data_IF_852098603848
#
_entry.id   IF_852098603848
#
_cell.length_a   1.000
_cell.length_b   1.000
_cell.length_c   1.000
_cell.angle_alpha   90.00
_cell.angle_beta   90.00
_cell.angle_gamma   90.00
#
_symmetry.space_group_name_H-M   'P 1'
#
loop_
_entity.id
_entity.type
_entity.pdbx_description
1 polymer ?
#
# COMPACT_ATOMS: atom_id res chain seq x y z
N UNK A 1 11.76 31.60 24.69
CA UNK A 1 12.40 30.69 23.87
C UNK A 1 11.62 29.18 24.14
N UNK A 2 11.06 28.45 23.06
CA UNK A 2 11.69 27.06 23.80
C UNK A 2 11.16 26.16 22.53
N UNK A 3 12.00 26.09 21.44
CA UNK A 3 11.76 25.31 20.52
C UNK A 3 12.35 23.88 20.77
N UNK A 4 11.57 23.12 21.53
CA UNK A 4 11.54 21.62 21.30
C UNK A 4 11.30 21.42 19.93
N UNK A 5 12.36 21.05 18.61
CA UNK A 5 12.18 20.79 17.98
C UNK A 5 12.17 19.36 17.81
N UNK A 6 11.08 18.20 17.36
CA UNK A 6 11.02 17.23 17.34
C UNK A 6 12.07 16.20 17.52
N UNK A 7 12.98 15.63 18.18
CA UNK A 7 14.43 15.03 17.76
C UNK A 7 14.19 13.41 17.72
N UNK A 8 13.52 13.44 16.24
CA UNK A 8 13.37 12.53 15.97
C UNK A 8 14.75 11.41 16.26
N UNK A 9 14.79 10.37 17.34
CA UNK A 9 15.75 9.66 17.32
C UNK A 9 15.32 8.46 16.44
N UNK A 10 16.72 8.43 15.08
CA UNK A 10 16.02 7.01 14.47
C UNK A 10 17.19 6.25 14.93
N UNK A 11 16.37 5.42 15.56
CA UNK A 11 16.69 3.97 16.26
C UNK A 11 17.42 2.98 14.62
N UNK A 12 18.89 2.56 14.75
CA UNK A 12 19.08 1.70 13.39
C UNK A 12 18.55 0.47 14.01
N UNK A 13 18.25 -0.56 13.27
CA UNK A 13 17.57 -1.73 13.11
C UNK A 13 18.42 -2.91 12.99
N UNK A 14 18.12 -4.20 13.79
CA UNK A 14 18.67 -5.33 13.60
C UNK A 14 18.21 -6.02 12.20
N UNK A 15 18.65 -7.46 11.95
CA UNK A 15 18.79 -7.28 10.65
C UNK A 15 17.11 -8.21 10.19
N UNK A 16 16.55 -7.62 9.11
CA UNK A 16 15.21 -7.68 9.11
C UNK A 16 14.59 -8.85 8.03
N UNK A 17 15.73 -9.94 7.55
CA UNK A 17 15.38 -10.90 6.82
C UNK A 17 14.55 -11.84 7.36
N UNK A 18 14.33 -11.87 8.66
CA UNK A 18 13.02 -12.75 9.05
C UNK A 18 11.67 -11.93 9.50
N UNK A 19 11.61 -11.00 8.72
CA UNK A 19 10.27 -10.56 8.76
C UNK A 19 9.49 -11.07 7.94
N UNK A 20 8.20 -10.95 8.32
CA UNK A 20 7.54 -11.37 6.74
C UNK A 20 7.01 -9.90 5.96
N UNK A 21 7.04 -8.84 6.80
CA UNK A 21 7.00 -7.52 5.75
C UNK A 21 8.21 -7.16 5.35
N UNK A 22 9.54 -7.86 5.35
CA UNK A 22 10.68 -7.62 4.50
C UNK A 22 10.76 -8.40 3.39
N UNK A 23 10.56 -9.84 3.92
CA UNK A 23 9.76 -10.45 2.42
C UNK A 23 9.08 -10.19 1.21
N UNK A 24 7.55 -9.70 2.13
CA UNK A 24 6.81 -8.79 1.20
C UNK A 24 7.16 -7.84 0.41
N UNK A 25 7.89 -6.62 0.89
CA UNK A 25 8.69 -5.66 0.23
C UNK A 25 9.71 -5.85 -1.11
N UNK A 26 10.58 -7.06 -0.51
CA UNK A 26 11.49 -7.27 -2.01
C UNK A 26 10.70 -8.13 -3.10
N UNK A 27 9.58 -8.88 -2.60
CA UNK A 27 8.87 -9.67 -3.87
C UNK A 27 8.31 -8.62 -4.28
N UNK A 28 7.68 -7.03 -3.97
CA UNK A 28 7.29 -5.96 -4.73
C UNK A 28 8.33 -5.24 -5.39
N UNK A 29 9.44 -4.89 -4.75
CA UNK A 29 10.26 -4.47 -5.85
C UNK A 29 10.61 -5.41 -6.78
N UNK A 30 11.28 -6.76 -6.78
CA UNK A 30 11.53 -7.54 -7.91
C UNK A 30 10.54 -7.72 -9.28
N UNK A 31 9.39 -7.02 -8.48
CA UNK A 31 8.05 -7.14 -9.93
C UNK A 31 9.39 -6.17 -10.89
N UNK A 32 9.81 -4.96 -11.14
CA UNK A 32 10.44 -3.65 -11.54
C UNK A 32 11.89 -4.59 -12.49
N UNK A 33 12.27 -5.94 -12.25
CA UNK A 33 13.02 -6.63 -12.82
C UNK A 33 12.26 -7.97 -13.45
N UNK A 34 10.81 -7.99 -13.32
CA UNK A 34 10.37 -9.16 -14.32
C UNK A 34 9.25 -9.23 -15.53
N UNK A 35 10.00 -10.87 -16.66
CA UNK A 35 9.91 -9.53 -17.70
C UNK A 35 8.38 -9.57 -18.03
N UNK A 36 7.23 -9.90 -17.48
CA UNK A 36 5.99 -9.36 -17.94
C UNK A 36 5.62 -8.14 -17.12
N UNK A 37 6.54 -7.58 -16.33
CA UNK A 37 6.53 -5.87 -16.30
C UNK A 37 5.08 -5.66 -15.15
N UNK A 38 4.55 -6.81 -14.23
CA UNK A 38 3.50 -6.75 -13.36
C UNK A 38 3.83 -5.29 -12.40
N UNK A 39 2.56 -4.85 -12.23
CA UNK A 39 2.67 -3.51 -11.68
C UNK A 39 2.90 -3.42 -10.07
N UNK A 40 3.79 -2.46 -9.50
CA UNK A 40 4.66 -2.23 -8.45
C UNK A 40 3.59 -1.34 -7.76
N UNK A 41 3.06 -1.62 -6.43
CA UNK A 41 2.43 -0.86 -5.94
C UNK A 41 3.03 0.29 -4.33
N UNK A 42 3.48 1.03 -5.39
CA UNK A 42 4.30 1.84 -4.24
C UNK A 42 4.11 2.45 -2.99
N UNK A 43 2.49 2.47 -2.93
CA UNK A 43 1.86 2.66 -1.29
C UNK A 43 2.44 1.40 -0.58
N UNK A 44 2.38 -0.06 -0.99
CA UNK A 44 2.23 -1.17 -0.11
C UNK A 44 4.31 -1.00 -0.06
N UNK A 45 4.88 -0.91 -0.91
CA UNK A 45 6.11 -0.64 -0.76
C UNK A 45 6.35 0.67 0.65
N UNK A 46 5.84 1.53 0.71
CA UNK A 46 6.00 2.47 1.81
C UNK A 46 5.43 2.15 3.12
N UNK A 47 4.11 1.80 3.11
CA UNK A 47 3.39 1.21 4.44
C UNK A 47 4.59 0.00 5.21
N UNK A 48 5.19 -1.59 4.04
CA UNK A 48 5.39 -2.07 4.28
C UNK A 48 7.15 -1.66 5.18
N UNK A 49 8.13 -0.82 4.30
CA UNK A 49 8.80 -0.04 5.28
C UNK A 49 8.47 0.21 6.29
N UNK A 50 7.32 0.97 6.74
CA UNK A 50 6.88 1.85 8.09
C UNK A 50 6.62 1.02 8.89
N UNK A 51 6.39 -0.08 8.59
CA UNK A 51 5.68 -1.17 9.22
C UNK A 51 7.05 -1.99 9.71
N UNK A 52 8.10 -2.14 9.05
CA UNK A 52 9.50 -2.53 9.90
C UNK A 52 10.37 -1.74 10.30
N UNK A 53 10.31 -0.31 10.08
CA UNK A 53 11.25 0.98 10.80
C UNK A 53 10.23 0.62 12.11
N UNK A 54 9.21 0.41 12.49
CA UNK A 54 8.43 0.39 14.15
C UNK A 54 8.28 -0.45 14.85
N UNK A 55 9.25 -1.82 13.91
CA UNK A 55 9.07 -3.32 14.14
C UNK A 55 10.39 -3.71 14.99
N UNK A 56 11.29 -3.75 13.94
CA UNK A 56 12.56 -3.73 13.87
C UNK A 56 13.85 -2.33 13.92
N UNK A 57 13.18 -0.81 13.63
CA UNK A 57 13.94 0.03 13.45
C UNK A 57 14.27 -0.06 12.13
N UNK A 58 14.88 1.21 11.80
CA UNK A 58 15.58 1.34 10.47
C UNK A 58 16.92 0.58 9.95
N UNK A 59 16.67 -0.47 9.14
CA UNK A 59 18.08 -0.90 7.79
C UNK A 59 17.97 0.13 6.47
N UNK A 60 19.28 -0.15 6.26
CA UNK A 60 20.14 0.13 4.70
C UNK A 60 18.86 0.12 3.39
N UNK A 61 18.44 -1.43 3.39
CA UNK A 61 17.50 -1.82 2.07
C UNK A 61 16.19 -1.46 2.71
N UNK A 62 15.51 -1.60 3.37
CA UNK A 62 14.04 -0.84 4.11
C UNK A 62 14.22 0.70 4.05
N UNK A 63 15.45 1.09 4.27
CA UNK A 63 15.49 2.86 4.02
C UNK A 63 15.42 3.44 2.64
N UNK A 64 16.41 2.61 1.87
CA UNK A 64 16.53 2.68 0.23
C UNK A 64 15.10 2.16 -0.73
N UNK A 65 14.67 0.80 0.27
CA UNK A 65 13.25 0.75 -0.63
C UNK A 65 11.97 1.84 -0.68
N UNK A 66 12.15 2.56 0.67
CA UNK A 66 10.87 3.42 1.46
C UNK A 66 11.72 4.83 0.67
N UNK A 67 12.57 5.01 0.53
CA UNK A 67 13.05 6.56 0.17
C UNK A 67 12.30 6.05 -1.95
N UNK A 68 12.85 4.80 -2.26
CA UNK A 68 12.61 4.97 -3.74
C UNK A 68 10.80 5.22 -3.79
N UNK A 69 10.08 4.43 -2.83
CA UNK A 69 8.80 4.44 -2.96
C UNK A 69 8.32 6.12 -2.69
N UNK A 70 8.68 6.66 -1.59
CA UNK A 70 8.37 7.84 -1.45
C UNK A 70 8.83 9.37 -2.60
N UNK A 71 10.28 8.65 -3.58
CA UNK A 71 10.51 9.23 -4.62
C UNK A 71 8.90 9.16 -5.72
N UNK A 72 8.13 8.16 -6.21
CA UNK A 72 7.39 7.61 -6.88
C UNK A 72 6.15 7.93 -6.30
N UNK A 73 5.68 7.95 -5.09
CA UNK A 73 4.56 8.80 -4.62
C UNK A 73 4.54 9.94 -4.42
N UNK A 74 5.50 10.90 -3.99
CA UNK A 74 5.37 12.51 -3.84
C UNK A 74 6.81 12.70 -4.27
N UNK A 75 7.40 12.37 -5.13
CA UNK A 75 8.66 13.36 -6.70
C UNK A 75 9.51 13.37 -5.58
N UNK A 76 10.05 14.99 -5.96
CA UNK A 76 10.72 15.66 -5.13
C UNK A 76 11.11 15.50 -3.49
N UNK A 77 10.05 16.02 -3.25
CA UNK A 77 9.91 16.33 -1.42
C UNK A 77 10.20 14.90 -1.22
N UNK A 78 9.20 13.76 -1.33
CA UNK A 78 9.80 12.04 -0.82
C UNK A 78 10.74 12.25 -1.24
N UNK A 79 12.00 12.55 -2.43
CA UNK A 79 13.31 12.02 -2.21
C UNK A 79 13.86 12.99 -1.52
N UNK A 80 13.64 13.87 -1.03
CA UNK A 80 14.51 14.89 0.00
C UNK A 80 14.34 14.42 1.31
N UNK A 81 13.45 14.06 1.73
CA UNK A 81 12.81 13.25 3.20
C UNK A 81 13.76 12.12 3.51
N UNK A 82 13.83 11.05 2.42
CA UNK A 82 14.47 9.90 2.29
C UNK A 82 15.54 9.75 2.13
N UNK A 83 16.26 10.98 1.19
CA UNK A 83 17.77 11.04 1.76
C UNK A 83 18.38 11.57 2.55
N UNK A 84 17.36 12.43 3.36
CA UNK A 84 17.78 13.04 4.63
C UNK A 84 17.45 12.04 5.86
N UNK A 85 16.82 10.87 5.85
CA UNK A 85 16.84 9.46 6.06
C UNK A 85 18.23 9.09 6.44
N UNK A 86 18.16 8.72 5.09
CA UNK A 86 19.98 7.92 4.57
C UNK A 86 21.05 8.67 5.14
N UNK A 87 20.87 10.13 5.08
CA UNK A 87 22.22 10.84 5.47
C UNK A 87 22.30 10.49 6.88
N UNK A 88 21.18 11.03 7.68
CA UNK A 88 21.49 10.89 9.12
C UNK A 88 22.36 9.50 9.40
N UNK A 89 21.09 8.22 8.97
CA UNK A 89 22.10 7.27 8.95
C UNK A 89 23.46 6.91 9.09
N UNK A 90 23.33 7.11 7.62
CA UNK A 90 24.99 6.86 7.14
C UNK A 90 25.80 7.58 8.06
N UNK A 91 25.86 8.81 8.21
CA UNK A 91 26.73 9.75 9.29
C UNK A 91 26.99 9.47 10.61
N UNK A 92 25.73 9.05 11.17
CA UNK A 92 25.84 9.15 12.65
C UNK A 92 25.29 7.36 13.02
N UNK A 93 25.55 6.44 12.52
CA UNK A 93 25.19 5.15 12.91
C UNK A 93 25.78 3.94 11.65
N UNK A 94 26.90 4.39 10.88
CA UNK A 94 27.67 3.75 9.94
C UNK A 94 27.72 2.18 10.58
N UNK A 95 28.74 2.33 11.83
CA UNK A 95 29.14 0.79 12.06
C UNK A 95 28.12 0.43 12.78
N UNK A 96 26.86 0.48 12.81
CA UNK A 96 25.26 0.02 13.56
C UNK A 96 24.79 -0.62 13.13
N UNK A 97 24.06 0.09 11.81
CA UNK A 97 22.92 -0.48 10.98
C UNK A 97 23.28 -1.66 10.09
N UNK A 98 22.33 -2.16 10.05
CA UNK A 98 22.10 -3.68 8.96
C UNK A 98 21.80 -3.03 7.08
N UNK A 99 22.56 -3.51 6.13
CA UNK A 99 24.24 -4.88 6.57
C UNK A 99 25.09 -4.49 7.69
N UNK A 100 25.97 -5.28 7.80
CA UNK A 100 26.87 -4.97 8.63
C UNK A 100 27.86 -4.76 7.62
N UNK A 101 28.19 -5.96 6.12
CA UNK A 101 28.71 -6.13 5.32
C UNK A 101 29.20 -4.96 4.82
N UNK A 102 30.52 -4.17 4.34
CA UNK A 102 30.86 -3.46 3.26
C UNK A 102 29.97 -3.39 1.69
N UNK A 103 30.86 -4.23 1.20
CA UNK A 103 30.02 -4.96 -0.19
C UNK A 103 28.43 -4.51 -0.18
N UNK A 104 27.83 -4.96 0.92
CA UNK A 104 26.36 -4.90 0.76
C UNK A 104 25.67 -3.76 0.56
N UNK A 105 26.52 -2.76 1.63
CA UNK A 105 26.27 -1.14 1.63
C UNK A 105 26.05 -0.52 0.28
N UNK A 106 27.41 -1.11 -0.15
CA UNK A 106 28.23 -0.82 -1.65
C UNK A 106 27.14 -0.55 -2.93
N UNK A 107 26.58 -2.45 -2.79
CA UNK A 107 25.48 -2.38 -3.77
C UNK A 107 24.23 -1.86 -3.52
N UNK A 108 24.02 -2.00 -2.20
CA UNK A 108 22.66 -1.12 -2.13
C UNK A 108 22.72 0.08 -2.61
N UNK A 109 23.43 1.14 -2.16
CA UNK A 109 23.91 2.42 -2.71
C UNK A 109 24.07 2.41 -3.91
N UNK A 110 24.45 1.73 -4.47
CA UNK A 110 24.45 1.62 -6.17
C UNK A 110 23.30 1.34 -6.77
N UNK A 111 22.84 0.44 -6.07
CA UNK A 111 21.48 0.06 -6.41
C UNK A 111 20.48 1.48 -6.30
N UNK A 112 20.29 2.04 -5.31
CA UNK A 112 19.81 3.00 -4.46
C UNK A 112 19.98 4.38 -5.87
N UNK A 113 21.11 4.43 -6.62
CA UNK A 113 21.55 5.82 -6.96
C UNK A 113 21.23 5.40 -8.09
N UNK A 114 21.40 4.27 -9.05
CA UNK A 114 20.82 3.59 -9.89
C UNK A 114 19.08 3.84 -10.76
N UNK A 115 18.44 3.53 -9.34
CA UNK A 115 16.80 3.02 -9.73
C UNK A 115 16.25 4.30 -9.32
N UNK A 116 16.62 5.15 -8.58
CA UNK A 116 16.09 6.55 -7.76
C UNK A 116 16.81 7.79 -9.05
N UNK A 117 18.27 7.86 -9.15
CA UNK A 117 18.37 8.28 -10.59
C UNK A 117 17.68 8.53 -11.61
N UNK A 118 17.57 7.44 -12.06
CA UNK A 118 16.79 7.07 -13.51
C UNK A 118 15.00 7.82 -13.38
N UNK A 119 14.58 7.59 -11.82
CA UNK A 119 12.91 8.13 -11.55
C UNK A 119 13.47 9.77 -11.85
N UNK A 120 14.66 10.33 -11.06
CA UNK A 120 14.60 11.82 -10.73
C UNK A 120 15.01 12.62 -12.80
N UNK A 121 15.71 11.99 -13.37
CA UNK A 121 15.98 11.77 -15.05
C UNK A 121 14.56 11.95 -15.82
N UNK A 122 13.71 11.27 -15.48
CA UNK A 122 12.94 10.72 -16.23
C UNK A 122 11.26 10.89 -16.22
N UNK A 123 10.85 11.27 -15.03
CA UNK A 123 9.76 11.55 -14.25
C UNK A 123 9.51 12.92 -13.64
N UNK A 124 10.28 13.12 -13.01
CA UNK A 124 10.25 14.77 -12.32
C UNK A 124 10.71 15.87 -12.94
N UNK A 125 9.95 16.76 -13.45
CA UNK A 125 10.01 17.80 -13.58
C UNK A 125 10.64 18.78 -12.15
N UNK A 126 11.42 19.57 -12.87
CA UNK A 126 11.56 20.77 -11.64
C UNK A 126 11.36 21.92 -11.81
N UNK A 127 11.35 23.19 -11.12
CA UNK A 127 10.81 24.65 -11.19
C UNK A 127 11.72 25.15 -10.16
N UNK A 128 11.61 26.52 -10.18
CA UNK A 128 12.28 27.01 -9.19
C UNK A 128 12.02 27.18 -8.04
N UNK A 129 10.33 27.19 -7.57
CA UNK A 129 9.78 26.60 -6.12
C UNK A 129 10.35 25.55 -5.46
N UNK A 130 10.86 24.51 -6.37
CA UNK A 130 11.94 23.48 -5.78
C UNK A 130 13.16 23.54 -4.97
N UNK A 131 13.39 24.76 -5.23
CA UNK A 131 15.06 25.38 -5.16
C UNK A 131 15.39 24.67 -3.56
N UNK A 132 14.34 24.99 -2.43
CA UNK A 132 14.39 25.02 -0.64
C UNK A 132 14.68 23.57 -0.93
N UNK A 133 13.79 22.49 -1.77
CA UNK A 133 13.74 21.31 -1.54
C UNK A 133 15.46 20.85 -2.10
N UNK A 134 15.31 20.99 -3.33
CA UNK A 134 16.99 20.83 -4.09
C UNK A 134 18.21 21.18 -3.00
N UNK A 135 18.16 22.39 -1.92
CA UNK A 135 19.07 22.39 -1.35
C UNK A 135 19.01 21.41 -0.17
N UNK A 136 18.33 21.37 0.64
CA UNK A 136 18.04 20.37 1.33
C UNK A 136 18.65 18.81 1.31
N UNK A 137 18.03 18.11 -0.15
CA UNK A 137 18.76 17.28 -0.75
C UNK A 137 19.76 16.72 -1.55
N UNK A 138 20.90 17.94 -2.06
CA UNK A 138 22.22 18.58 -1.63
C UNK A 138 23.06 18.17 -0.75
N UNK A 139 22.13 19.17 0.26
CA UNK A 139 22.98 18.66 1.62
C UNK A 139 22.89 17.19 1.99
N UNK A 140 22.15 16.46 1.97
CA UNK A 140 21.82 14.99 2.53
C UNK A 140 22.53 14.38 1.33
N UNK A 141 22.69 14.61 0.47
CA UNK A 141 23.37 13.77 -0.46
C UNK A 141 25.42 14.19 -0.23
N UNK A 142 25.32 15.40 0.38
CA UNK A 142 26.89 15.36 0.34
C UNK A 142 27.65 15.03 2.08
N UNK A 143 26.58 14.66 2.62
CA UNK A 143 26.52 14.41 4.23
C UNK A 143 26.89 12.80 3.81
N UNK A 144 25.93 11.99 2.82
CA UNK A 144 26.36 10.63 2.43
C UNK A 144 27.34 10.50 1.44
N UNK A 145 27.82 11.41 0.83
CA UNK A 145 29.27 11.32 -0.30
C UNK A 145 30.61 11.88 0.78
N UNK A 146 30.49 12.81 1.99
CA UNK A 146 31.67 13.03 2.84
C UNK A 146 31.76 11.93 3.84
N UNK A 147 31.08 11.39 4.15
CA UNK A 147 31.20 9.84 4.93
C UNK A 147 31.61 8.87 4.31
N UNK A 148 30.90 8.12 2.82
CA UNK A 148 31.35 7.66 1.94
C UNK A 148 32.65 7.53 1.79
N UNK A 149 33.74 9.15 1.95
CA UNK A 149 34.90 8.88 1.24
C UNK A 149 35.95 8.92 2.43
N UNK A 150 35.60 8.49 3.64
CA UNK A 150 36.26 8.23 5.36
C UNK A 150 35.80 6.91 5.75
N UNK A 151 35.18 6.04 5.01
CA UNK A 151 35.31 4.84 5.89
C UNK A 151 35.85 3.74 4.57
N UNK A 152 36.66 2.79 4.74
CA UNK A 152 37.22 1.88 4.39
C UNK A 152 36.30 0.81 3.28
N UNK A 153 36.08 1.11 1.93
CA UNK A 153 35.03 0.57 1.50
C UNK A 153 36.00 -0.28 0.18
N UNK A 154 35.76 -1.69 -0.52
CA UNK A 154 36.62 -1.99 -1.50
C UNK A 154 36.06 -1.40 -2.34
N UNK A 155 35.23 -0.95 -2.81
CA UNK A 155 34.72 -0.16 -3.99
C UNK A 155 33.72 1.09 -3.19
N UNK A 156 33.65 2.18 -3.64
CA UNK A 156 32.78 3.32 -3.42
C UNK A 156 31.61 3.29 -4.29
N UNK A 157 30.04 3.31 -3.62
CA UNK A 157 29.27 3.58 -4.62
C UNK A 157 29.12 5.07 -4.68
N UNK A 158 28.77 4.91 -6.03
CA UNK A 158 28.38 6.11 -6.65
C UNK A 158 27.50 7.35 -6.42
N UNK A 159 27.16 7.45 -5.28
CA UNK A 159 26.32 8.35 -4.77
C UNK A 159 26.34 9.91 -5.27
N UNK A 160 26.98 10.65 -5.57
CA UNK A 160 28.09 11.22 -6.07
C UNK A 160 27.32 11.87 -7.16
N UNK A 161 26.41 11.11 -8.36
CA UNK A 161 26.30 11.23 -9.22
C UNK A 161 24.58 11.49 -9.30
N UNK A 162 24.16 11.28 -8.07
CA UNK A 162 22.64 12.15 -7.74
C UNK A 162 23.24 13.29 -7.25
N UNK A 163 24.09 13.43 -6.18
CA UNK A 163 24.86 14.94 -5.95
C UNK A 163 25.28 15.90 -7.34
N UNK A 164 25.86 15.58 -7.75
CA UNK A 164 25.91 16.54 -9.68
C UNK A 164 24.78 16.53 -9.76
N UNK A 165 23.89 15.61 -9.94
CA UNK A 165 22.46 16.09 -10.80
C UNK A 165 21.70 16.63 -9.63
N UNK A 166 21.65 16.71 -8.13
CA UNK A 166 20.84 17.96 -8.01
C UNK A 166 21.63 19.47 -7.90
N UNK A 167 23.27 19.56 -7.39
CA UNK A 167 23.69 20.86 -7.86
C UNK A 167 23.85 21.34 -9.33
N UNK A 168 23.43 20.17 -10.83
CA UNK A 168 23.11 21.02 -11.82
C UNK A 168 21.83 21.58 -12.18
N UNK A 169 21.53 21.17 -11.34
CA UNK A 169 19.81 20.93 -11.31
C UNK A 169 19.86 22.99 -10.82
N UNK A 170 19.97 22.65 -9.70
CA UNK A 170 20.08 23.68 -9.11
C UNK A 170 21.02 24.73 -9.87
N UNK A 171 21.98 25.20 -10.25
CA UNK A 171 22.79 26.06 -10.95
C UNK A 171 21.54 26.35 -12.43
N UNK A 172 20.63 25.64 -12.90
CA UNK A 172 20.07 25.95 -13.93
C UNK A 172 18.48 26.28 -13.51
N UNK A 173 18.10 26.64 -12.08
CA UNK A 173 16.86 26.52 -11.57
C UNK A 173 17.14 28.15 -10.89
N UNK A 174 18.38 28.34 -10.58
CA UNK A 174 19.05 29.52 -9.56
C UNK A 174 19.08 31.01 -10.47
N UNK A 175 18.31 31.70 -10.45
CA UNK A 175 18.15 32.81 -10.88
C UNK A 175 19.38 33.43 -11.73
N UNK A 176 20.08 33.25 -12.40
CA UNK A 176 21.68 34.06 -12.74
C UNK A 176 21.75 35.56 -12.68
N UNK A 177 22.36 35.71 -11.52
CA UNK A 177 22.88 37.08 -11.33
C UNK A 177 23.60 37.87 -12.16
N UNK A 178 23.11 38.11 -13.50
CA UNK A 178 23.73 38.70 -15.05
C UNK A 178 23.53 39.74 -15.07
N UNK A 179 24.22 41.11 -14.81
CA UNK A 179 23.93 42.40 -15.24
C UNK A 179 22.73 43.14 -15.55
N UNK A 180 22.24 43.32 -14.69
CA UNK A 180 20.88 44.52 -14.95
C UNK A 180 21.78 45.71 -14.32
N UNK A 181 23.17 45.93 -14.32
CA UNK A 181 23.76 47.06 -13.86
C UNK A 181 23.66 48.33 -15.12
N UNK A 182 22.87 48.21 -16.59
CA UNK A 182 23.70 48.52 -17.71
C UNK A 182 21.98 49.37 -18.07
N UNK A 183 21.15 48.85 -16.89
CA UNK A 183 20.01 49.47 -17.12
C UNK A 183 19.53 50.33 -15.86
N UNK A 184 20.84 50.84 -15.13
CA UNK A 184 20.45 51.85 -13.91
C UNK A 184 19.11 53.39 -15.05
N UNK A 185 18.40 53.26 -15.64
CA UNK A 185 17.63 54.00 -16.58
C UNK A 185 16.66 54.43 -15.48
N UNK A 186 16.95 55.80 -14.84
CA UNK A 186 16.41 56.68 -14.08
C UNK A 186 14.64 55.92 -13.81
N UNK A 187 14.00 54.94 -13.25
CA UNK A 187 12.79 55.32 -12.52
C UNK A 187 12.42 56.06 -11.80
N UNK A 188 11.91 57.14 -12.06
CA UNK A 188 11.60 57.91 -10.51
C UNK A 188 10.11 57.11 -9.71
N UNK A 189 10.54 57.23 -8.53
CA UNK A 189 9.61 56.74 -7.50
C UNK A 189 8.29 57.62 -7.35
N UNK A 190 7.49 57.41 -7.89
CA UNK A 190 5.80 57.68 -7.64
C UNK A 190 5.46 57.13 -6.69
N UNK A 191 5.33 57.62 -5.81
CA UNK A 191 4.52 56.93 -4.21
C UNK A 191 2.81 57.02 -4.86
N UNK A 192 2.56 56.26 -4.87
CA UNK A 192 0.82 55.75 -5.09
C UNK A 192 0.04 56.14 -3.81
N UNK A 193 -0.12 57.08 -3.41
CA UNK A 193 -1.16 57.41 -2.36
C UNK A 193 -2.29 57.15 -2.45
N UNK A 194 -3.34 56.01 -1.68
CA UNK A 194 -4.68 55.44 -2.44
C UNK A 194 -5.32 56.37 -1.54
N UNK A 195 -6.36 57.06 -2.11
CA UNK A 195 -7.72 57.91 -1.16
C UNK A 195 -8.94 56.89 -2.28
N UNK A 196 -9.70 56.89 -0.94
CA UNK A 196 -11.11 56.01 -1.15
C UNK A 196 -12.26 56.96 -1.55
N UNK A 197 -12.88 57.00 -3.07
CA UNK A 197 -14.31 57.20 -3.12
C UNK A 197 -15.11 56.74 -3.18
N UNK A 198 -15.77 56.09 -3.05
CA UNK A 198 -17.69 55.99 -2.18
C UNK A 198 -18.12 57.16 -3.55
N UNK A 199 -19.01 56.98 -4.75
CA UNK A 199 -20.51 55.65 -5.28
C UNK A 199 -20.37 55.99 -5.96
N UNK A 200 -22.13 55.36 -6.55
CA UNK A 200 -22.45 53.73 -6.72
C UNK A 200 -23.67 53.92 -7.47
N UNK A 201 -24.47 52.85 -7.45
CA UNK A 201 -25.18 52.56 -8.48
C UNK A 201 -24.88 51.55 -9.71
N UNK A 202 -25.76 50.62 -10.09
CA UNK A 202 -27.33 50.42 -9.72
C UNK A 202 -28.00 48.91 -9.31
N UNK A 203 -29.29 48.80 -9.15
CA UNK A 203 -30.10 47.48 -9.05
C UNK A 203 -30.28 46.68 -10.11
N UNK A 204 -31.58 45.89 -10.20
CA UNK A 204 -31.44 44.67 -9.83
C UNK A 204 -30.53 43.37 -10.27
N UNK A 205 -30.93 42.06 -10.44
CA UNK A 205 -32.26 41.30 -9.72
C UNK A 205 -31.17 39.77 -9.54
N UNK A 206 -32.72 39.27 -8.74
CA UNK A 206 -32.21 37.61 -8.23
C UNK A 206 -33.06 36.70 -9.15
N UNK A 207 -32.54 35.80 -9.99
CA UNK A 207 -32.94 34.67 -10.68
C UNK A 207 -32.65 33.29 -9.81
N UNK A 208 -33.89 32.26 -9.93
CA UNK A 208 -33.91 31.03 -9.28
C UNK A 208 -34.28 30.02 -10.33
N UNK A 209 -33.66 29.29 -10.67
CA UNK A 209 -33.88 28.41 -12.08
C UNK A 209 -34.81 27.29 -11.30
N UNK A 210 -36.19 26.81 -12.07
CA UNK A 210 -37.11 26.20 -12.10
C UNK A 210 -36.84 24.47 -12.47
N UNK A 211 -37.45 23.55 -11.87
CA UNK A 211 -37.38 22.48 -12.50
C UNK A 211 -38.56 22.33 -14.00
N UNK A 212 -38.23 21.64 -14.81
CA UNK A 212 -39.37 21.24 -16.21
C UNK A 212 -40.06 19.85 -15.75
N UNK A 213 -41.31 19.52 -16.05
CA UNK A 213 -41.76 18.18 -15.99
C UNK A 213 -41.95 17.50 -16.76
N UNK A 214 -43.24 16.68 -16.63
CA UNK A 214 -43.66 15.58 -17.82
C UNK A 214 -43.27 15.44 -19.12
N UNK A 215 -43.86 14.42 -19.73
CA UNK A 215 -45.45 14.22 -20.63
C UNK A 215 -45.86 12.74 -19.61
N UNK A 216 -47.52 12.34 -20.20
CA UNK A 216 -48.21 11.16 -19.98
C UNK A 216 -47.81 10.03 -20.60
N UNK A 217 -48.48 8.97 -19.93
CA UNK A 217 -49.95 8.71 -20.70
C UNK A 217 -50.44 7.34 -20.29
N UNK A 218 -51.63 7.35 -19.55
CA UNK A 218 -52.73 6.49 -19.66
C UNK A 218 -53.46 5.24 -18.75
N UNK A 219 -54.50 4.84 -18.72
CA UNK A 219 -55.26 4.77 -17.31
C UNK A 219 -55.60 3.21 -17.92
N UNK A 220 -56.16 2.21 -17.37
CA UNK A 220 -57.09 1.56 -17.52
C UNK A 220 -57.76 0.80 -15.72
N UNK A 221 -58.75 1.46 -15.39
CA UNK A 221 -59.79 0.78 -14.34
C UNK A 221 -60.66 -0.17 -14.87
N UNK A 222 -60.51 -1.23 -14.39
CA UNK A 222 -62.41 -1.98 -14.19
C UNK A 222 -62.58 -2.66 -12.72
N UNK A 223 -63.99 -2.20 -12.96
CA UNK A 223 -64.38 -2.78 -11.95
C UNK A 223 -64.77 -3.51 -10.55
N UNK A 224 -65.11 -3.26 -9.52
CA UNK A 224 -65.51 -4.51 -8.50
C UNK A 224 -67.16 -4.65 -9.32
N UNK A 225 -67.00 -6.12 -9.62
CA UNK A 225 -68.82 -6.35 -9.01
C UNK A 225 -68.73 -7.20 -7.62
N UNK A 226 -69.09 -6.89 -6.84
CA UNK A 226 -69.56 -7.39 -5.71
C UNK A 226 -70.72 -8.38 -5.91
N UNK A 227 -71.16 -9.51 -5.22
CA UNK A 227 -72.21 -10.44 -4.85
C UNK A 227 -71.63 -12.04 -3.76
N UNK A 228 -72.31 -11.98 -2.08
CA UNK A 228 -71.96 -13.28 -1.94
C UNK A 228 -73.48 -13.98 -1.84
N UNK A 229 -73.16 -15.25 -1.44
CA UNK A 229 -72.27 -16.01 -0.03
C UNK A 229 -72.49 -17.41 -0.31
N UNK A 230 -71.26 -18.20 0.60
CA UNK A 230 -71.98 -19.07 1.60
C UNK A 230 -70.90 -19.94 2.76
N UNK A 231 -71.37 -20.37 3.69
CA UNK A 231 -70.71 -21.11 4.73
C UNK A 231 -70.74 -22.48 4.27
N UNK A 232 -69.40 -22.81 4.78
CA UNK A 232 -68.88 -24.57 4.39
C UNK A 232 -69.15 -24.71 5.78
N UNK A 233 -69.44 -25.72 6.50
CA UNK A 233 -69.69 -26.93 7.87
C UNK A 233 -68.29 -26.72 8.06
N UNK A 234 -67.99 -26.86 9.16
CA UNK A 234 -66.40 -27.29 9.80
C UNK A 234 -66.79 -28.78 10.36
N UNK A 235 -66.88 -29.92 9.30
CA UNK A 235 -66.91 -31.16 9.68
C UNK A 235 -65.88 -32.22 10.56
N UNK A 236 -65.39 -32.25 11.60
CA UNK A 236 -64.37 -32.53 12.50
C UNK A 236 -63.94 -34.08 11.70
N UNK A 237 -63.01 -34.48 10.93
CA UNK A 237 -63.19 -35.27 10.08
C UNK A 237 -61.45 -36.24 9.66
N UNK A 238 -60.32 -35.23 9.89
CA UNK A 238 -59.26 -35.99 10.21
C UNK A 238 -57.49 -34.30 10.69
N UNK A 239 -58.15 -34.72 11.95
CA UNK A 239 -57.06 -34.07 12.48
C UNK A 239 -55.38 -34.62 12.24
N UNK A 240 -55.27 -35.97 11.82
CA UNK A 240 -54.38 -36.28 11.51
C UNK A 240 -53.75 -36.32 10.29
N UNK A 241 -54.33 -36.00 9.46
CA UNK A 241 -54.44 -35.75 8.02
C UNK A 241 -53.94 -34.46 8.03
N UNK A 242 -54.71 -33.27 9.05
CA UNK A 242 -54.01 -31.97 9.02
C UNK A 242 -52.48 -31.66 9.72
N UNK A 243 -51.91 -33.09 10.57
CA UNK A 243 -50.75 -32.73 11.12
C UNK A 243 -49.91 -33.46 10.11
N UNK A 244 -50.19 -34.73 9.68
CA UNK A 244 -49.08 -35.11 8.51
C UNK A 244 -49.08 -34.13 7.41
N UNK A 245 -49.82 -33.46 6.94
CA UNK A 245 -50.15 -32.62 5.49
C UNK A 245 -48.84 -30.99 6.49
N UNK A 246 -49.27 -30.67 7.53
CA UNK A 246 -48.49 -29.55 8.27
C UNK A 246 -47.16 -29.88 8.49
N UNK A 247 -46.94 -31.28 9.08
CA UNK A 247 -45.18 -31.40 9.30
C UNK A 247 -44.27 -31.80 7.78
N UNK A 248 -45.63 -32.55 6.75
CA UNK A 248 -44.99 -32.27 5.06
C UNK A 248 -44.85 -30.69 4.46
N UNK A 249 -45.40 -29.67 4.78
CA UNK A 249 -45.13 -28.52 4.95
C UNK A 249 -44.49 -27.90 5.42
N UNK A 250 -44.08 -28.15 6.65
CA UNK A 250 -42.73 -27.71 8.04
C UNK A 250 -41.44 -28.27 6.59
N UNK A 251 -41.92 -29.57 6.78
CA UNK A 251 -40.65 -30.09 5.73
C UNK A 251 -40.55 -29.49 4.16
N UNK A 252 -41.18 -29.59 3.56
CA UNK A 252 -41.06 -28.47 2.68
C UNK A 252 -40.20 -27.42 2.56
N UNK A 253 -40.78 -26.71 2.95
CA UNK A 253 -40.29 -25.19 3.56
C UNK A 253 -39.23 -24.99 3.81
N UNK A 254 -38.79 -26.03 5.04
CA UNK A 254 -37.29 -25.90 5.66
C UNK A 254 -36.17 -26.49 4.67
N UNK A 255 -36.72 -27.47 3.99
CA UNK A 255 -36.30 -27.84 2.46
C UNK A 255 -36.27 -26.92 1.27
N UNK A 256 -37.11 -26.01 1.35
CA UNK A 256 -36.96 -24.96 0.40
C UNK A 256 -36.53 -23.68 0.42
N UNK A 257 -36.56 -23.57 2.36
CA UNK A 257 -35.14 -22.33 3.24
C UNK A 257 -33.81 -22.89 3.02
N UNK A 258 -33.39 -24.19 2.86
CA UNK A 258 -32.44 -24.55 3.02
C UNK A 258 -31.56 -24.48 1.57
N UNK A 259 -32.38 -24.76 0.83
CA UNK A 259 -32.34 -24.73 -0.96
C UNK A 259 -31.85 -22.84 -1.13
N UNK A 260 -32.71 -22.68 -0.61
CA UNK A 260 -32.50 -20.96 -1.04
C UNK A 260 -31.55 -20.46 -0.42
N UNK A 261 -30.69 -21.17 1.06
CA UNK A 261 -29.72 -20.22 1.97
C UNK A 261 -28.54 -20.76 1.87
N UNK A 262 -28.47 -22.32 2.22
CA UNK A 262 -27.66 -23.20 2.12
C UNK A 262 -26.70 -23.44 1.07
N UNK A 263 -27.59 -23.95 -0.03
CA UNK A 263 -27.01 -24.39 -1.84
C UNK A 263 -26.61 -23.42 -2.10
N UNK A 264 -26.82 -22.08 -2.76
CA UNK A 264 -25.70 -20.83 -2.96
C UNK A 264 -24.80 -20.47 -2.38
N UNK A 265 -24.47 -21.07 -1.14
CA UNK A 265 -23.63 -20.95 0.13
C UNK A 265 -22.41 -21.79 -0.27
N UNK A 266 -22.74 -23.38 -0.73
CA UNK A 266 -22.37 -24.44 -1.18
C UNK A 266 -21.55 -24.28 -2.59
N UNK A 267 -22.58 -23.24 -3.33
CA UNK A 267 -21.69 -23.17 -4.90
C UNK A 267 -20.92 -22.19 -4.60
N UNK A 268 -21.17 -21.33 -3.94
CA UNK A 268 -20.08 -20.05 -3.85
C UNK A 268 -18.56 -20.89 -3.35
N UNK A 269 -18.68 -21.50 -1.90
CA UNK A 269 -17.66 -22.13 -1.63
C UNK A 269 -16.64 -23.20 -2.27
N UNK A 270 -17.66 -23.82 -3.38
CA UNK A 270 -16.79 -24.80 -4.41
C UNK A 270 -15.95 -23.83 -5.25
N UNK A 271 -16.20 -22.61 -5.89
CA UNK A 271 -15.67 -21.67 -6.47
C UNK A 271 -14.92 -20.98 -5.92
N UNK A 272 -14.70 -20.82 -4.29
CA UNK A 272 -13.88 -20.06 -3.39
C UNK A 272 -12.88 -21.60 -3.30
N UNK A 273 -12.91 -22.87 -3.33
CA UNK A 273 -11.82 -23.63 -2.84
C UNK A 273 -10.95 -23.53 -4.45
N UNK A 274 -11.31 -23.34 -5.65
CA UNK A 274 -10.95 -23.53 -7.06
C UNK A 274 -9.14 -21.83 -6.56
N UNK A 275 -9.49 -21.37 -5.75
CA UNK A 275 -8.62 -20.36 -5.33
C UNK A 275 -7.85 -20.65 -3.70
N UNK A 276 -6.23 -21.10 -4.18
CA UNK A 276 -5.67 -21.06 -3.08
C UNK A 276 -6.02 -20.53 -1.38
N UNK A 277 -6.32 -19.37 -1.47
CA UNK A 277 -6.61 -18.04 -0.67
C UNK A 277 -7.55 -19.04 0.19
N UNK A 278 -9.13 -18.91 -1.08
CA UNK A 278 -10.13 -19.82 -0.54
C UNK A 278 -10.43 -20.84 0.27
N UNK A 279 -9.61 -22.01 -0.48
CA UNK A 279 -9.06 -23.52 -0.05
C UNK A 279 -8.36 -23.35 1.48
N UNK A 280 -7.76 -21.51 1.47
CA UNK A 280 -7.04 -21.70 2.72
C UNK A 280 -8.41 -21.36 4.06
N UNK A 281 -8.91 -20.00 3.97
CA UNK A 281 -10.29 -19.65 4.45
C UNK A 281 -10.83 -20.76 5.16
N UNK A 282 -11.51 -21.51 4.03
CA UNK A 282 -12.32 -22.89 4.30
C UNK A 282 -11.63 -23.75 5.46
N UNK A 283 -9.99 -23.95 5.73
CA UNK A 283 -9.54 -24.85 6.09
C UNK A 283 -9.77 -24.26 7.56
N UNK A 284 -9.28 -23.16 7.42
CA UNK A 284 -9.25 -22.59 9.11
C UNK A 284 -10.76 -22.12 9.75
N UNK A 285 -11.52 -22.18 9.04
CA UNK A 285 -12.88 -22.90 9.31
C UNK A 285 -13.12 -24.15 10.08
N UNK A 286 -12.74 -25.29 9.36
CA UNK A 286 -12.72 -26.76 9.53
C UNK A 286 -11.30 -26.95 9.23
N UNK A 287 -10.33 -27.37 10.80
CA UNK A 287 -9.10 -27.80 10.40
C UNK A 287 -8.98 -29.17 10.05
N UNK A 288 -8.26 -29.34 9.14
CA UNK A 288 -7.52 -31.03 8.28
C UNK A 288 -6.67 -31.52 8.86
N UNK A 289 -5.73 -32.26 9.26
CA UNK A 289 -3.88 -32.39 9.11
C UNK A 289 -4.08 -33.26 7.95
N UNK A 290 -4.56 -34.27 7.31
CA UNK A 290 -4.45 -34.86 5.87
C UNK A 290 -4.05 -34.31 5.18
N UNK A 291 -4.60 -32.73 5.04
CA UNK A 291 -5.03 -31.68 3.59
C UNK A 291 -3.87 -30.62 3.99
N UNK A 292 -3.24 -30.06 5.22
CA UNK A 292 -2.73 -29.39 5.85
C UNK A 292 -1.39 -28.77 4.82
N UNK A 293 -0.64 -29.72 4.18
CA UNK A 293 0.63 -29.84 4.25
C UNK A 293 0.40 -29.30 2.51
N UNK A 294 -0.81 -30.17 1.80
CA UNK A 294 -1.11 -29.96 0.07
C UNK A 294 -1.58 -28.24 0.30
N UNK A 295 -2.15 -27.92 1.15
CA UNK A 295 -2.66 -26.81 0.94
C UNK A 295 -1.59 -25.37 1.57
N UNK A 296 -0.84 -25.53 2.42
CA UNK A 296 0.88 -25.05 2.31
C UNK A 296 1.61 -25.44 1.17
N UNK A 297 1.45 -26.16 0.48
CA UNK A 297 2.30 -26.18 -1.10
C UNK A 297 1.55 -24.86 -2.03
N UNK A 298 -0.16 -25.11 -1.82
CA UNK A 298 -0.33 -24.65 -3.17
C UNK A 298 -0.12 -22.91 -2.88
N UNK A 299 -0.26 -22.55 -1.40
CA UNK A 299 -0.14 -21.24 -0.87
C UNK A 299 1.33 -20.77 -1.23
N UNK A 300 2.55 -21.26 -1.46
CA UNK A 300 3.85 -21.17 -2.13
C UNK A 300 3.55 -20.53 -3.46
N UNK A 301 3.65 -21.41 -4.23
CA UNK A 301 3.16 -21.25 -5.88
C UNK A 301 2.18 -20.39 -6.26
N UNK A 302 1.03 -19.42 -4.94
CA UNK A 302 0.73 -18.33 -5.10
C UNK A 302 1.75 -16.64 -4.86
N UNK A 303 1.67 -15.72 -5.88
CA UNK A 303 1.97 -14.93 -5.10
C UNK A 303 1.14 -13.90 -4.65
N UNK A 304 1.47 -13.13 -3.59
CA UNK A 304 2.27 -13.42 -2.39
C UNK A 304 1.82 -12.72 -1.07
N UNK A 305 0.99 -11.75 -1.12
CA UNK A 305 1.15 -10.81 0.57
C UNK A 305 -0.16 -11.52 1.32
N UNK A 306 -1.26 -11.90 0.37
CA UNK A 306 -2.58 -12.38 1.66
C UNK A 306 -2.45 -13.85 1.76
N UNK A 307 -1.68 -14.54 0.79
CA UNK A 307 -0.71 -16.17 1.27
C UNK A 307 -0.28 -16.38 2.01
N UNK A 308 1.05 -15.25 2.58
CA UNK A 308 2.04 -15.56 3.46
C UNK A 308 1.38 -15.38 4.96
N UNK A 309 0.83 -14.33 4.97
CA UNK A 309 -0.30 -13.76 6.00
C UNK A 309 -1.19 -15.11 6.81
N UNK A 310 -2.14 -15.17 5.35
CA UNK A 310 -2.82 -17.14 6.00
C UNK A 310 -2.02 -18.11 5.72
N UNK A 311 -0.90 -18.65 5.43
CA UNK A 311 0.10 -19.36 5.85
C UNK A 311 0.19 -19.41 7.45
N UNK A 312 0.96 -17.64 7.69
CA UNK A 312 0.88 -18.05 9.04
C UNK A 312 -0.38 -17.69 10.55
N UNK A 313 -1.12 -17.42 10.02
CA UNK A 313 -2.39 -17.64 10.43
C UNK A 313 -2.82 -19.49 10.65
N UNK A 314 -2.93 -20.30 9.49
CA UNK A 314 -2.91 -21.74 9.21
C UNK A 314 -1.75 -22.38 10.02
N UNK A 315 -0.60 -22.49 10.21
CA UNK A 315 0.35 -22.24 11.15
C UNK A 315 0.11 -22.29 12.59
N UNK A 316 -0.25 -21.38 12.86
CA UNK A 316 -0.81 -20.98 13.76
C UNK A 316 -2.06 -21.73 14.75
N UNK A 317 -2.93 -21.89 13.82
CA UNK A 317 -4.13 -22.69 13.95
C UNK A 317 -3.57 -23.93 14.22
N UNK A 318 -3.12 -24.45 12.97
CA UNK A 318 -2.59 -25.99 13.61
C UNK A 318 -1.17 -26.13 14.72
N UNK A 319 -0.71 -25.29 15.13
CA UNK A 319 0.37 -25.86 16.41
C UNK A 319 -0.72 -25.67 17.29
N UNK A 320 -1.89 -24.96 17.45
CA UNK A 320 -2.45 -24.86 18.95
C UNK A 320 -3.60 -25.95 18.62
N UNK A 321 -3.70 -27.05 17.54
CA UNK A 321 -4.75 -28.11 17.22
C UNK A 321 -3.85 -29.40 17.52
N UNK A 322 -2.73 -29.55 16.91
CA UNK A 322 -2.21 -30.82 16.96
C UNK A 322 -0.59 -30.33 17.07
N UNK A 323 0.14 -30.07 18.58
CA UNK A 323 1.05 -29.23 18.78
C UNK A 323 2.33 -30.85 18.69
N UNK A 324 1.89 -31.50 19.30
CA UNK A 324 2.93 -33.21 19.14
C UNK A 324 2.78 -33.77 17.79
N UNK A 325 1.94 -33.48 16.62
CA UNK A 325 1.89 -34.41 15.36
C UNK A 325 3.08 -33.69 14.18
N UNK A 326 4.26 -35.03 14.47
CA UNK A 326 5.07 -34.93 13.53
C UNK A 326 5.16 -34.58 12.21
N UNK A 327 3.78 -34.73 11.45
CA UNK A 327 3.44 -34.53 10.32
C UNK A 327 3.18 -32.83 10.12
N UNK A 328 2.62 -31.80 11.29
CA UNK A 328 2.10 -30.86 11.40
C UNK A 328 3.54 -29.97 11.67
N UNK A 329 4.59 -30.44 11.93
CA UNK A 329 5.61 -29.84 12.65
C UNK A 329 6.74 -29.84 11.00
N UNK A 330 6.99 -30.95 10.72
CA UNK A 330 7.71 -31.57 9.42
C UNK A 330 6.84 -30.36 8.09
N UNK A 331 5.64 -30.53 8.05
CA UNK A 331 5.07 -29.76 7.01
C UNK A 331 5.73 -27.77 6.85
N UNK A 332 5.23 -27.50 8.47
CA UNK A 332 5.66 -26.16 9.03
C UNK A 332 6.78 -25.85 8.84
N UNK A 333 7.77 -26.64 9.15
CA UNK A 333 9.61 -26.55 9.23
C UNK A 333 9.38 -26.15 7.14
N UNK A 334 8.94 -27.14 6.41
CA UNK A 334 9.25 -27.38 5.09
C UNK A 334 8.68 -25.68 4.78
N UNK A 335 7.94 -25.28 4.81
CA UNK A 335 6.99 -23.65 4.68
C UNK A 335 8.20 -22.85 4.96
N UNK A 336 8.75 -22.77 6.13
CA UNK A 336 9.49 -22.17 6.76
C UNK A 336 10.44 -21.80 5.79
N UNK A 337 11.29 -23.22 5.56
CA UNK A 337 13.11 -23.41 4.81
C UNK A 337 12.45 -22.65 3.17
N UNK A 338 11.35 -22.74 2.88
CA UNK A 338 10.51 -22.75 1.39
C UNK A 338 10.60 -21.24 1.65
N UNK A 339 10.07 -20.06 2.74
CA UNK A 339 10.07 -18.85 2.62
C UNK A 339 11.78 -17.93 2.82
N UNK A 340 12.00 -19.35 3.65
CA UNK A 340 13.83 -18.47 3.59
C UNK A 340 14.49 -18.68 2.77
N UNK A 341 14.67 -19.95 1.82
CA UNK A 341 14.88 -20.29 0.73
C UNK A 341 14.50 -18.84 -0.49
N UNK A 342 13.40 -18.79 -0.45
CA UNK A 342 12.85 -17.69 -1.47
C UNK A 342 13.03 -16.34 -0.98
N UNK A 343 13.53 -15.74 0.45
CA UNK A 343 14.30 -14.42 0.48
C UNK A 343 15.43 -14.36 0.34
N UNK A 344 16.13 -15.48 0.09
CA UNK A 344 18.11 -15.54 0.13
C UNK A 344 18.16 -15.61 -1.66
N UNK A 345 17.33 -16.26 -2.45
CA UNK A 345 16.90 -16.28 -3.98
C UNK A 345 16.61 -14.99 -4.13
N UNK A 346 15.97 -14.38 -3.55
CA UNK A 346 15.97 -12.94 -4.29
C UNK A 346 16.89 -11.77 -4.05
N UNK A 347 17.29 -11.37 -5.10
CA UNK A 347 18.43 -10.19 -5.79
C UNK A 347 17.92 -9.38 -4.82
#
# INVERSE_FOLDING_TARGET
MNSNGLTQTIVTGSDPRGLPEFSAIREEINKASHPSQPELNWKLVESLALAIFKANGVDLHTATYYTLARTRTQGLAGFCEGAELLAAMVSHDWDKFWPQGGPARTEMLDWFNSRTGNILRQQISFAESDLPLIYRTERALQLICDKLQQVELKRVPRVENLLYFMQNTRKRLEPQLKSNTENAAQTTVRTLIYVPETQASSTPEAVVPPLPGLPEMKVEVRSLTENPPQASVIKQGSTVRGFIAGIACSVAVASALWWWQVYPVQQQLLQVNDTAQGAATVWMASPELENYERRLQQLLDTSPVQPLETGMQMMRVADSRWPESLQQQQASTQWNEALKTRAQSSP
#
